data_IF_231482452835
#
_entry.id   IF_231482452835
#
_cell.length_a   1.000
_cell.length_b   1.000
_cell.length_c   1.000
_cell.angle_alpha   90.00
_cell.angle_beta   90.00
_cell.angle_gamma   90.00
#
_symmetry.space_group_name_H-M   'P 1'
#
loop_
_entity.id
_entity.type
_entity.pdbx_description
1 polymer ?
#
# COMPACT_ATOMS: atom_id res chain seq x y z
N UNK A 1 -25.80 -11.40 -22.19
CA UNK A 1 -24.74 -13.01 -21.58
C UNK A 1 -22.88 -12.41 -21.59
N UNK A 2 -22.50 -11.63 -22.52
CA UNK A 2 -21.11 -10.92 -22.20
C UNK A 2 -21.20 -9.87 -21.13
N UNK A 3 -21.89 -9.63 -21.24
CA UNK A 3 -22.25 -8.56 -19.99
C UNK A 3 -21.76 -8.83 -18.18
N UNK A 4 -23.23 -10.06 -18.23
CA UNK A 4 -22.41 -10.84 -17.14
C UNK A 4 -21.35 -11.49 -16.64
N UNK A 5 -20.81 -12.01 -17.68
CA UNK A 5 -19.80 -12.83 -17.56
C UNK A 5 -18.66 -12.16 -17.10
N UNK A 6 -18.31 -11.17 -17.67
CA UNK A 6 -17.28 -10.12 -17.49
C UNK A 6 -17.47 -9.24 -15.84
N UNK A 7 -19.16 -9.58 -15.48
CA UNK A 7 -18.88 -8.83 -13.88
C UNK A 7 -18.71 -10.30 -12.77
N UNK A 8 -18.85 -11.23 -13.22
CA UNK A 8 -18.74 -12.76 -12.52
C UNK A 8 -17.09 -12.50 -12.62
N UNK A 9 -16.44 -12.39 -13.47
CA UNK A 9 -14.50 -12.57 -13.75
C UNK A 9 -14.05 -11.16 -12.74
N UNK A 10 -14.98 -10.35 -12.85
CA UNK A 10 -14.50 -8.96 -12.40
C UNK A 10 -14.42 -9.51 -10.83
N UNK A 11 -15.59 -9.88 -10.25
CA UNK A 11 -15.74 -10.31 -8.52
C UNK A 11 -15.41 -11.58 -8.31
N UNK A 12 -14.42 -12.33 -9.03
CA UNK A 12 -13.24 -12.86 -8.47
C UNK A 12 -12.15 -12.91 -8.44
N UNK A 13 -12.06 -12.11 -9.41
CA UNK A 13 -10.59 -11.09 -8.94
C UNK A 13 -10.55 -10.12 -8.39
N UNK A 14 -11.98 -9.43 -7.61
CA UNK A 14 -11.38 -8.90 -6.30
C UNK A 14 -11.44 -9.56 -5.50
N UNK A 15 -12.58 -10.72 -5.48
CA UNK A 15 -12.53 -11.27 -4.38
C UNK A 15 -10.97 -12.37 -4.04
N UNK A 16 -10.67 -12.23 -5.01
CA UNK A 16 -8.82 -13.18 -4.83
C UNK A 16 -7.56 -12.34 -4.17
N UNK A 17 -8.14 -11.06 -4.65
CA UNK A 17 -7.30 -10.04 -4.13
C UNK A 17 -7.30 -9.57 -2.52
N UNK A 18 -8.90 -9.33 -2.27
CA UNK A 18 -8.67 -9.04 -1.19
C UNK A 18 -8.44 -10.44 0.06
N UNK A 19 -8.83 -11.59 -0.11
CA UNK A 19 -8.18 -12.45 0.35
C UNK A 19 -6.93 -12.54 0.53
N UNK A 20 -5.86 -12.50 -0.70
CA UNK A 20 -4.59 -12.19 -0.45
C UNK A 20 -4.24 -11.38 -0.14
N UNK A 21 -4.60 -10.11 0.50
CA UNK A 21 -4.66 -8.80 0.86
C UNK A 21 -4.65 -9.46 2.57
N UNK A 22 -6.08 -10.09 3.40
CA UNK A 22 -6.60 -10.48 4.15
C UNK A 22 -5.70 -10.93 4.67
N UNK A 23 -4.65 -12.33 4.06
CA UNK A 23 -4.32 -13.49 5.06
C UNK A 23 -2.81 -12.54 5.23
N UNK A 24 -2.19 -11.58 4.75
CA UNK A 24 -1.53 -10.91 4.81
C UNK A 24 -1.31 -9.76 6.01
N UNK A 25 -2.59 -9.43 6.00
CA UNK A 25 -2.59 -8.61 7.48
C UNK A 25 -2.66 -9.75 8.65
N UNK A 26 -3.22 -10.91 8.39
CA UNK A 26 -3.50 -11.77 9.39
C UNK A 26 -2.12 -12.04 9.81
N UNK A 27 -1.23 -12.49 8.52
CA UNK A 27 0.09 -13.23 9.37
C UNK A 27 0.69 -11.87 10.08
N UNK A 28 0.65 -11.05 9.33
CA UNK A 28 1.75 -9.87 10.00
C UNK A 28 1.37 -9.70 11.94
N UNK A 29 -0.14 -9.76 12.00
CA UNK A 29 -0.90 -8.70 13.27
C UNK A 29 -0.72 -10.43 13.83
N UNK A 30 -0.81 -11.62 14.06
CA UNK A 30 -0.59 -12.96 14.29
C UNK A 30 1.00 -12.99 14.96
N UNK A 31 1.97 -12.32 13.94
CA UNK A 31 2.94 -12.26 14.42
C UNK A 31 3.51 -11.14 15.30
N UNK A 32 2.92 -9.95 15.31
CA UNK A 32 3.52 -9.00 16.00
C UNK A 32 3.10 -9.18 17.20
N UNK A 33 1.34 -9.43 17.39
CA UNK A 33 0.77 -9.76 18.73
C UNK A 33 0.63 -11.25 19.22
N UNK A 34 1.56 -12.52 18.77
CA UNK A 34 1.60 -13.69 18.94
C UNK A 34 0.33 -14.26 19.29
N UNK A 35 -0.66 -13.99 19.05
CA UNK A 35 -1.93 -14.38 18.85
C UNK A 35 -2.12 -15.43 18.26
N UNK A 36 -2.82 -16.29 18.42
CA UNK A 36 -3.70 -17.36 17.84
C UNK A 36 -4.03 -16.82 16.27
N UNK A 37 -4.15 -17.59 14.97
CA UNK A 37 -4.11 -17.26 13.65
C UNK A 37 -6.10 -16.97 13.66
N UNK A 38 -6.52 -18.24 14.74
CA UNK A 38 -7.85 -17.83 14.59
C UNK A 38 -8.15 -16.09 15.08
N UNK A 39 -7.56 -16.20 16.54
CA UNK A 39 -8.59 -14.67 17.18
C UNK A 39 -8.06 -13.26 16.09
N UNK A 40 -6.81 -13.40 15.61
CA UNK A 40 -6.09 -12.47 14.56
C UNK A 40 -6.84 -12.42 13.22
N UNK A 41 -7.41 -13.74 12.95
CA UNK A 41 -8.81 -13.43 11.64
C UNK A 41 -9.99 -12.77 12.27
N UNK A 42 -10.54 -13.44 13.27
CA UNK A 42 -11.48 -12.56 13.71
C UNK A 42 -11.65 -11.30 14.50
N UNK A 43 -10.54 -10.46 14.49
CA UNK A 43 -10.30 -9.43 15.01
C UNK A 43 -10.02 -8.44 13.79
N UNK A 44 -9.69 -9.08 13.12
CA UNK A 44 -9.27 -8.57 11.45
C UNK A 44 -10.33 -8.49 10.98
N UNK A 45 -11.31 -9.40 10.92
CA UNK A 45 -12.72 -9.32 10.19
C UNK A 45 -13.21 -8.22 10.53
N UNK A 46 -13.34 -8.36 12.03
CA UNK A 46 -14.34 -7.15 12.28
C UNK A 46 -13.36 -5.61 12.03
N UNK A 47 -12.85 -5.53 12.39
CA UNK A 47 -11.67 -4.08 12.05
C UNK A 47 -12.18 -3.75 10.56
N UNK A 48 -12.01 -4.51 9.92
CA UNK A 48 -11.87 -4.25 8.32
C UNK A 48 -13.55 -4.17 7.79
N UNK A 49 -14.16 -4.65 8.25
CA UNK A 49 -15.59 -4.52 8.10
C UNK A 49 -15.99 -3.58 8.84
N UNK A 50 -15.69 -2.71 9.91
CA UNK A 50 -16.16 -1.71 10.57
C UNK A 50 -15.61 0.07 9.91
N UNK A 51 -14.59 -0.46 9.40
CA UNK A 51 -13.17 0.56 8.51
C UNK A 51 -13.83 0.57 7.07
N UNK A 52 -14.46 -0.42 6.89
CA UNK A 52 -15.37 -0.39 4.97
C UNK A 52 -16.81 0.60 5.20
N UNK A 53 -17.38 0.27 6.38
CA UNK A 53 -18.26 0.94 6.23
C UNK A 53 -18.50 2.58 6.11
N UNK A 54 -17.67 3.25 6.41
CA UNK A 54 -17.21 4.85 5.93
C UNK A 54 -17.50 5.39 4.42
N UNK A 55 -16.68 4.12 3.92
CA UNK A 55 -16.28 4.16 2.14
C UNK A 55 -18.05 4.09 1.53
N UNK A 56 -18.45 2.67 2.20
CA UNK A 56 -20.04 2.57 1.62
C UNK A 56 -20.64 3.35 2.07
N UNK A 57 -21.19 3.93 3.19
CA UNK A 57 -21.88 4.93 3.95
C UNK A 57 -21.61 6.41 2.94
N UNK A 58 -20.73 6.76 2.42
CA UNK A 58 -19.76 7.61 1.38
C UNK A 58 -20.72 8.34 0.41
N UNK A 59 -21.24 6.90 -0.48
CA UNK A 59 -21.93 6.98 -1.29
C UNK A 59 -23.43 7.58 -1.19
N UNK A 60 -23.78 7.92 0.04
CA UNK A 60 -25.48 8.20 0.03
C UNK A 60 -25.53 8.85 1.09
N UNK A 61 -24.98 8.84 1.93
CA UNK A 61 -25.46 9.21 3.64
C UNK A 61 -24.25 10.25 3.60
N UNK A 62 -23.24 9.97 3.71
CA UNK A 62 -22.12 10.74 4.36
C UNK A 62 -21.40 11.78 3.05
N UNK A 63 -22.22 12.56 2.23
CA UNK A 63 -21.54 13.65 1.39
C UNK A 63 -21.18 15.37 1.91
N UNK A 64 -20.14 15.19 1.85
CA UNK A 64 -19.76 16.40 2.66
C UNK A 64 -19.26 16.95 1.64
N UNK A 65 -19.79 18.23 1.17
CA UNK A 65 -18.98 19.05 0.69
C UNK A 65 -17.38 19.93 0.22
N UNK A 66 -16.88 19.68 1.34
CA UNK A 66 -15.37 19.14 1.43
C UNK A 66 -14.66 17.99 0.95
N UNK A 67 -15.66 17.32 0.60
CA UNK A 67 -15.32 15.67 -0.62
C UNK A 67 -14.69 16.49 -1.32
N UNK A 68 -15.73 17.00 -2.18
CA UNK A 68 -15.67 17.34 -3.75
C UNK A 68 -13.97 17.69 -4.25
N UNK A 69 -13.28 18.52 -2.89
CA UNK A 69 -11.39 18.48 -3.65
C UNK A 69 -11.01 17.06 -3.99
N UNK A 70 -11.11 15.87 -3.36
CA UNK A 70 -11.25 14.69 -3.48
C UNK A 70 -11.80 13.41 -4.36
N UNK A 71 -12.76 14.43 -5.52
CA UNK A 71 -13.74 13.63 -5.74
C UNK A 71 -15.10 13.47 -5.72
N UNK A 72 -15.65 13.89 -4.05
CA UNK A 72 -16.48 13.73 -3.39
C UNK A 72 -17.50 12.81 -2.86
N UNK A 73 -16.53 11.60 -3.30
CA UNK A 73 -17.01 10.63 -2.30
C UNK A 73 -15.69 10.31 -1.24
N UNK A 74 -15.65 9.77 -0.28
CA UNK A 74 -15.23 9.07 0.94
C UNK A 74 -14.01 8.34 0.37
N UNK A 75 -14.05 6.85 -0.44
CA UNK A 75 -13.39 6.00 -1.30
C UNK A 75 -12.14 6.95 -1.63
N UNK A 76 -12.53 8.26 -2.57
CA UNK A 76 -11.63 8.90 -3.19
C UNK A 76 -10.30 9.57 -2.58
N UNK A 77 -11.20 10.23 -1.52
CA UNK A 77 -10.39 10.55 -0.41
C UNK A 77 -9.00 9.30 0.36
N UNK A 78 -9.77 7.92 0.37
CA UNK A 78 -8.70 7.01 0.67
C UNK A 78 -7.82 6.65 0.23
N UNK A 79 -8.47 6.62 -1.58
CA UNK A 79 -7.66 5.88 -2.33
C UNK A 79 -6.62 7.46 -2.59
N UNK A 80 -6.98 8.21 -2.42
CA UNK A 80 -5.42 9.87 -2.38
C UNK A 80 -4.91 9.59 -1.67
N UNK A 81 -5.39 9.56 -0.48
CA UNK A 81 -3.85 9.14 0.94
C UNK A 81 -3.46 7.59 0.74
N UNK A 82 -3.94 6.53 0.49
CA UNK A 82 -3.01 5.25 0.06
C UNK A 82 -2.21 6.04 -0.90
N UNK A 83 -2.77 5.84 -2.22
CA UNK A 83 -1.91 5.39 -3.59
C UNK A 83 -1.20 7.07 -3.69
N UNK A 84 -1.54 8.26 -2.91
CA UNK A 84 -0.28 9.41 -3.74
C UNK A 84 0.31 9.73 -1.95
N UNK A 85 -0.03 9.78 -0.84
CA UNK A 85 1.04 9.70 0.84
C UNK A 85 1.30 8.17 1.40
N UNK A 86 0.79 7.24 1.33
CA UNK A 86 1.12 6.27 2.03
C UNK A 86 2.29 5.57 1.26
N UNK A 87 1.67 5.14 -0.06
CA UNK A 87 2.57 4.36 -1.00
C UNK A 87 3.99 4.63 -0.89
N UNK A 88 4.13 6.21 -1.76
CA UNK A 88 5.63 6.66 -1.42
C UNK A 88 6.21 6.86 -0.55
N UNK A 89 5.91 7.59 0.44
CA UNK A 89 6.11 7.65 2.23
C UNK A 89 6.47 6.00 2.70
N UNK A 90 5.29 5.03 2.76
CA UNK A 90 5.99 4.03 2.87
C UNK A 90 7.16 3.18 2.17
N UNK A 91 7.34 3.42 0.67
CA UNK A 91 8.13 2.57 0.35
C UNK A 91 9.60 3.41 0.29
N UNK A 92 9.49 5.23 0.75
CA UNK A 92 10.75 5.58 0.60
C UNK A 92 11.47 5.03 2.33
N UNK A 93 10.55 4.90 3.20
CA UNK A 93 10.97 5.09 4.78
C UNK A 93 11.87 3.21 4.56
N UNK A 94 11.51 2.06 3.66
CA UNK A 94 11.36 1.14 3.58
C UNK A 94 12.83 1.01 2.61
N UNK A 95 12.96 1.79 1.77
CA UNK A 95 14.07 2.40 1.05
C UNK A 95 15.19 2.77 1.74
N UNK A 96 14.85 3.71 2.59
CA UNK A 96 16.36 4.67 3.89
C UNK A 96 16.77 3.18 5.04
N UNK A 97 15.66 2.93 5.27
CA UNK A 97 15.71 1.73 6.26
C UNK A 97 16.73 0.51 5.55
N UNK A 98 16.60 0.10 4.45
CA UNK A 98 18.01 -0.46 3.97
C UNK A 98 19.13 -0.99 3.28
N UNK A 99 19.05 0.90 3.11
CA UNK A 99 19.88 1.78 2.64
C UNK A 99 21.03 2.40 3.81
N UNK A 100 20.19 3.23 4.39
CA UNK A 100 21.00 3.50 5.62
C UNK A 100 21.56 2.91 7.32
N UNK A 101 22.95 3.29 7.21
CA UNK A 101 23.97 2.46 8.54
C UNK A 101 22.77 2.46 9.77
N UNK A 102 22.19 3.58 9.91
CA UNK A 102 21.35 3.27 11.02
C UNK A 102 19.87 2.47 11.12
N UNK A 103 19.79 1.68 9.88
CA UNK A 103 18.85 0.78 9.85
C UNK A 103 19.43 -0.82 9.76
N UNK A 104 19.34 -1.53 8.50
CA UNK A 104 19.29 -2.59 8.24
C UNK A 104 20.88 -2.79 7.55
N UNK A 105 20.72 -1.37 6.69
CA UNK A 105 22.27 -1.09 6.44
C UNK A 105 22.43 -1.96 4.56
N UNK A 106 22.82 -1.15 4.01
CA UNK A 106 23.51 -1.65 3.04
C UNK A 106 23.99 -2.87 2.14
N UNK A 107 25.32 -3.31 3.96
CA UNK A 107 25.72 -4.51 3.61
C UNK A 107 24.99 -5.79 4.22
N UNK A 108 24.50 -5.95 4.96
CA UNK A 108 23.16 -6.51 5.09
C UNK A 108 22.29 -7.23 4.15
N UNK A 109 21.95 -6.39 3.67
CA UNK A 109 20.75 -6.28 2.62
C UNK A 109 20.92 -6.68 1.55
N UNK A 110 22.18 -6.36 0.91
CA UNK A 110 23.33 -7.11 -0.24
C UNK A 110 23.44 -8.32 -0.04
N UNK A 111 24.03 -9.18 1.08
CA UNK A 111 24.59 -10.28 1.67
C UNK A 111 22.94 -11.08 1.75
N UNK A 112 22.03 -10.50 2.43
CA UNK A 112 20.62 -11.60 2.29
C UNK A 112 19.76 -11.40 0.76
N UNK A 113 20.14 -10.30 -0.06
CA UNK A 113 19.79 -10.32 -1.76
C UNK A 113 20.09 -11.21 -2.21
N UNK A 114 21.65 -11.60 -2.14
CA UNK A 114 22.62 -12.18 -2.36
C UNK A 114 22.89 -13.95 -2.22
N UNK A 115 21.65 -13.86 -1.31
CA UNK A 115 21.76 -15.77 -0.55
C UNK A 115 21.52 -16.84 -2.02
N UNK A 116 20.63 -16.36 -2.55
CA UNK A 116 20.33 -17.63 -3.46
C UNK A 116 20.33 -17.31 -5.06
N UNK A 117 20.58 -18.54 -5.89
CA UNK A 117 20.89 -18.31 -7.28
C UNK A 117 19.91 -17.52 -7.98
N UNK A 118 20.36 -16.86 -8.22
CA UNK A 118 20.10 -15.26 -9.35
C UNK A 118 20.71 -14.38 -9.19
N UNK A 119 20.10 -13.66 -10.33
CA UNK A 119 20.84 -12.25 -10.51
C UNK A 119 21.19 -11.56 -9.18
N UNK A 120 22.51 -11.32 -9.36
CA UNK A 120 23.42 -10.71 -7.73
C UNK A 120 23.08 -9.18 -7.59
N UNK A 121 23.16 -8.59 -6.78
CA UNK A 121 23.18 -7.27 -6.84
C UNK A 121 24.43 -6.49 -6.03
N UNK A 122 25.04 -5.56 -7.30
CA UNK A 122 26.31 -5.52 -7.08
C UNK A 122 26.38 -4.09 -6.56
N UNK A 123 27.39 -3.35 -6.56
CA UNK A 123 27.85 -2.35 -5.45
C UNK A 123 27.65 -1.04 -6.19
N UNK A 124 27.56 -0.91 -7.58
CA UNK A 124 26.88 0.44 -8.43
C UNK A 124 25.55 0.38 -8.15
N UNK A 125 24.37 -0.57 -7.26
CA UNK A 125 23.14 -0.11 -7.38
C UNK A 125 23.27 0.24 -5.97
N UNK A 126 23.88 0.53 -5.59
CA UNK A 126 23.92 1.03 -4.12
C UNK A 126 23.79 2.73 -3.95
N UNK A 127 24.62 3.12 -5.32
CA UNK A 127 24.36 4.96 -5.50
C UNK A 127 22.71 4.68 -6.18
N UNK A 128 22.91 4.03 -7.04
CA UNK A 128 20.97 4.31 -7.16
C UNK A 128 19.92 4.25 -6.38
N UNK A 129 20.53 3.47 -5.74
CA UNK A 129 18.43 3.10 -4.38
C UNK A 129 19.17 3.93 -3.22
N UNK A 130 20.48 4.56 -3.03
CA UNK A 130 20.48 5.31 -1.67
C UNK A 130 20.33 7.00 -1.97
N UNK A 131 20.28 7.39 -3.47
CA UNK A 131 20.17 8.81 -4.03
C UNK A 131 19.34 9.26 -5.11
N UNK A 132 19.33 8.01 -6.01
CA UNK A 132 18.64 8.52 -7.06
C UNK A 132 17.05 7.58 -7.16
N UNK A 133 16.70 6.51 -6.58
CA UNK A 133 15.28 5.84 -6.45
C UNK A 133 14.92 6.80 -5.18
N UNK A 134 15.14 7.78 -4.04
CA UNK A 134 14.23 8.38 -3.34
C UNK A 134 14.23 10.00 -3.70
N UNK A 135 15.00 10.36 -4.95
CA UNK A 135 14.86 11.01 -5.66
C UNK A 135 13.43 10.78 -6.11
N UNK A 136 13.55 9.83 -7.15
CA UNK A 136 12.46 9.64 -8.04
C UNK A 136 10.75 9.72 -7.09
N UNK A 137 11.12 8.56 -6.24
CA UNK A 137 9.76 8.51 -5.13
C UNK A 137 9.25 9.67 -4.46
N UNK A 138 10.09 10.63 -4.23
CA UNK A 138 9.78 12.76 -3.78
C UNK A 138 9.55 12.90 -4.68
N UNK A 139 9.84 13.09 -6.15
CA UNK A 139 9.27 13.17 -7.18
C UNK A 139 7.67 13.21 -7.49
N UNK A 140 7.48 12.21 -7.54
CA UNK A 140 6.33 11.04 -8.35
C UNK A 140 5.09 12.09 -6.58
N UNK A 141 5.56 11.82 -5.21
CA UNK A 141 4.88 12.15 -4.09
C UNK A 141 4.47 13.58 -4.21
N UNK A 142 5.52 14.29 -4.83
CA UNK A 142 5.35 15.74 -5.27
C UNK A 142 4.12 15.83 -6.45
N UNK A 143 4.78 15.42 -7.46
CA UNK A 143 3.60 15.90 -8.84
C UNK A 143 2.38 15.03 -7.85
N UNK A 144 2.32 13.95 -7.52
CA UNK A 144 0.86 13.71 -7.16
C UNK A 144 -0.06 14.50 -6.25
N UNK A 145 0.78 15.07 -5.52
CA UNK A 145 -0.34 15.99 -4.11
C UNK A 145 -0.45 17.37 -5.49
N UNK A 146 0.63 17.60 -5.96
CA UNK A 146 0.14 19.26 -6.91
C UNK A 146 -1.00 18.84 -8.28
N UNK A 147 -0.76 17.49 -8.72
CA UNK A 147 -2.03 17.52 -10.05
C UNK A 147 -3.44 17.33 -9.18
N UNK A 148 -3.37 16.77 -8.10
CA UNK A 148 -4.84 16.98 -7.26
C UNK A 148 -5.41 17.90 -6.81
N UNK A 149 -4.29 18.68 -6.20
CA UNK A 149 -4.87 20.18 -5.68
C UNK A 149 -4.52 21.41 -6.55
N UNK A 150 -3.97 21.46 -8.03
CA UNK A 150 -3.44 22.72 -8.77
C UNK A 150 -3.57 22.10 -10.26
N UNK A 151 -3.84 20.68 -10.52
CA UNK A 151 -4.01 20.43 -12.08
C UNK A 151 -5.33 20.06 -11.80
N UNK A 152 -6.14 21.31 -13.09
CA UNK A 152 -7.70 21.31 -13.37
C UNK A 152 -7.33 20.80 -14.69
#
# INVERSE_FOLDING_TARGET
MWGSLFFVFMTFAAFSTVLAVFENIIACVSELTHWSRKKSSFINFIVITLLSLPCVLGYNVWQWKWLDVFGGAILDLEDFLVSNILLPLGSLVFLLFCTRKSGWGWNNFKEEANTGKGVKIHNWMRAYLTYVLPLIIIFIFVIGIYNKFFGK
#
